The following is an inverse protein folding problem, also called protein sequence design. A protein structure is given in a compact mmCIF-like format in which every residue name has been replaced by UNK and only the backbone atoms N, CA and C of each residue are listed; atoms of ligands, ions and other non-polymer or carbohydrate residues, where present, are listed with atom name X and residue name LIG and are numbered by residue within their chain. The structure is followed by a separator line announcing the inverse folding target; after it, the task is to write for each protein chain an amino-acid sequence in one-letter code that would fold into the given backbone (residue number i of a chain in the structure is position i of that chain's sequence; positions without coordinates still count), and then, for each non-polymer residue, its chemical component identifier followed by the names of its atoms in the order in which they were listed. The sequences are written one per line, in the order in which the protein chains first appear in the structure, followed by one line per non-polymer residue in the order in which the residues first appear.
data_IF_680814409380
#
_entry.id   IF_680814409380
#
_cell.length_a   1.000
_cell.length_b   1.000
_cell.length_c   1.000
_cell.angle_alpha   90.00
_cell.angle_beta   90.00
_cell.angle_gamma   90.00
#
_symmetry.space_group_name_H-M   'P 1'
#
loop_
_entity.id
_entity.type
_entity.pdbx_description
1 polymer ?
#
# COMPACT_ATOMS: atom_id res chain seq x y z
N UNK A 1 8.78 5.84 8.16
CA UNK A 1 8.14 5.30 6.88
C UNK A 1 6.70 5.16 7.11
N UNK A 2 5.76 5.63 6.22
CA UNK A 2 4.43 5.24 6.08
C UNK A 2 4.18 3.95 6.57
N UNK A 3 3.26 3.60 7.17
CA UNK A 3 2.72 2.55 7.67
C UNK A 3 2.11 1.69 6.88
N UNK A 4 1.95 0.35 6.29
CA UNK A 4 0.50 -0.27 5.53
C UNK A 4 -0.41 0.08 6.59
N UNK A 5 -1.57 0.17 5.87
CA UNK A 5 -2.53 0.18 6.60
C UNK A 5 -3.70 -1.10 6.76
N UNK A 6 -3.81 -1.41 7.27
CA UNK A 6 -4.35 -2.72 7.69
C UNK A 6 -6.06 -2.90 6.87
N UNK A 7 -6.34 -4.04 6.41
CA UNK A 7 -7.38 -4.44 5.47
C UNK A 7 -8.70 -4.43 7.15
N UNK A 8 -9.80 -3.46 6.33
CA UNK A 8 -11.24 -3.38 7.33
C UNK A 8 -11.69 -4.88 7.38
N UNK A 9 -11.82 -5.49 8.44
CA UNK A 9 -12.85 -6.81 8.86
C UNK A 9 -14.00 -7.21 7.69
N UNK A 10 -14.06 -8.36 7.05
CA UNK A 10 -14.56 -8.59 6.68
C UNK A 10 -16.46 -8.75 7.39
N UNK A 11 -17.24 -7.81 6.48
CA UNK A 11 -18.53 -8.35 7.28
C UNK A 11 -19.67 -9.48 7.16
N UNK A 12 -20.39 -9.69 7.64
CA UNK A 12 -20.98 -11.31 8.09
C UNK A 12 -21.43 -11.72 6.61
N UNK A 13 -21.67 -12.50 6.26
CA UNK A 13 -22.52 -13.13 4.76
C UNK A 13 -23.75 -12.31 4.96
N UNK A 14 -24.83 -12.63 6.15
CA UNK A 14 -25.86 -11.40 6.53
C UNK A 14 -26.06 -10.57 6.06
N UNK A 15 -24.91 -9.90 6.26
CA UNK A 15 -24.74 -8.28 5.80
C UNK A 15 -25.75 -7.94 5.00
N UNK A 16 -26.26 -6.73 5.11
CA UNK A 16 -27.06 -6.02 4.18
C UNK A 16 -25.83 -5.61 2.74
N UNK A 17 -26.32 -5.51 1.12
CA UNK A 17 -25.69 -5.11 0.52
C UNK A 17 -25.25 -3.84 0.51
N UNK A 18 -25.76 -3.50 1.35
CA UNK A 18 -24.87 -1.27 1.29
C UNK A 18 -23.26 -1.45 2.21
N UNK A 19 -23.68 -2.56 3.15
CA UNK A 19 -22.75 -2.73 4.08
C UNK A 19 -21.53 -3.82 3.24
N UNK A 20 -21.66 -4.38 2.25
CA UNK A 20 -20.82 -4.89 1.54
C UNK A 20 -20.12 -3.74 0.16
N UNK A 21 -21.48 -3.01 -0.12
CA UNK A 21 -20.70 -2.05 -1.06
C UNK A 21 -19.72 -1.36 -0.03
N UNK A 22 -19.93 -0.57 1.17
CA UNK A 22 -19.18 0.11 1.77
C UNK A 22 -17.84 -0.19 2.29
N UNK A 23 -17.61 -2.07 2.55
CA UNK A 23 -16.25 -3.11 2.42
C UNK A 23 -15.56 -2.79 1.44
N UNK A 24 -16.44 -2.91 0.29
CA UNK A 24 -15.42 -2.80 -0.92
C UNK A 24 -14.51 -1.71 -1.24
N UNK A 25 -15.59 -0.67 -1.21
CA UNK A 25 -15.10 1.18 -1.02
C UNK A 25 -13.58 0.87 0.02
N UNK A 26 -13.69 0.61 1.14
CA UNK A 26 -12.88 0.96 1.99
C UNK A 26 -11.43 0.08 1.67
N UNK A 27 -12.36 -1.48 1.36
CA UNK A 27 -10.79 -2.38 0.82
C UNK A 27 -10.50 -1.15 -0.07
N UNK A 28 -10.64 -1.00 -1.10
CA UNK A 28 -9.80 -0.15 -2.52
C UNK A 28 -9.00 0.52 -1.37
N UNK A 29 -9.57 1.42 -0.84
CA UNK A 29 -8.90 2.71 -0.43
C UNK A 29 -7.68 2.43 0.57
N UNK A 30 -7.69 1.12 1.15
CA UNK A 30 -6.56 0.90 1.61
C UNK A 30 -5.74 0.41 0.94
N UNK A 31 -6.29 -0.55 0.06
CA UNK A 31 -5.29 -0.99 -1.45
C UNK A 31 -4.81 -0.28 -1.87
N UNK A 32 -5.20 1.08 -2.30
CA UNK A 32 -4.39 2.64 -3.39
C UNK A 32 -3.51 2.97 -2.53
N UNK A 33 -3.49 2.91 -0.67
CA UNK A 33 -2.49 3.66 -0.06
C UNK A 33 -1.78 2.71 0.38
N UNK A 34 -1.78 1.57 -0.09
CA UNK A 34 -0.33 0.37 0.91
C UNK A 34 0.35 0.41 -0.97
N UNK A 35 -0.18 0.34 -2.10
CA UNK A 35 0.28 0.35 -3.03
C UNK A 35 1.08 1.90 -3.45
N UNK A 36 0.75 3.04 -3.15
CA UNK A 36 1.39 4.36 -3.10
C UNK A 36 2.81 4.17 -2.27
N UNK A 37 2.32 3.75 -0.86
CA UNK A 37 3.60 3.04 -0.15
C UNK A 37 4.70 2.37 -0.68
N UNK A 38 4.04 1.45 -1.25
CA UNK A 38 4.87 0.28 -2.28
C UNK A 38 5.85 1.33 -3.29
N UNK A 39 4.96 1.60 -3.98
CA UNK A 39 5.54 2.49 -4.98
C UNK A 39 6.87 3.19 -4.38
N UNK A 40 6.56 4.06 -3.86
CA UNK A 40 7.90 4.97 -2.67
C UNK A 40 8.58 4.30 -2.47
N UNK A 41 8.58 2.93 -1.57
CA UNK A 41 9.59 2.48 -1.28
C UNK A 41 10.47 1.68 -2.65
N UNK A 42 10.00 1.50 -3.19
CA UNK A 42 10.81 1.07 -4.54
C UNK A 42 11.51 2.15 -5.22
N UNK A 43 10.97 3.29 -5.34
CA UNK A 43 11.74 4.30 -5.81
C UNK A 43 12.76 4.88 -4.79
N UNK A 44 12.67 4.92 -3.73
CA UNK A 44 13.56 4.89 -2.87
C UNK A 44 14.97 4.24 -2.83
N UNK A 45 14.31 2.99 -2.78
CA UNK A 45 15.35 2.07 -2.37
C UNK A 45 16.02 1.88 -4.33
N UNK A 46 15.36 2.27 -5.44
CA UNK A 46 16.08 2.60 -6.46
C UNK A 46 17.17 3.27 -6.51
N UNK A 47 17.18 4.68 -5.62
CA UNK A 47 17.58 6.15 -5.92
C UNK A 47 18.88 5.36 -4.80
N UNK A 48 18.83 4.78 -3.67
CA UNK A 48 19.81 4.16 -2.80
C UNK A 48 20.64 3.49 -4.01
N UNK A 49 20.27 2.40 -4.56
CA UNK A 49 21.19 1.47 -5.42
C UNK A 49 21.83 2.19 -6.30
N UNK A 50 21.17 3.28 -7.00
CA UNK A 50 21.81 3.97 -8.14
C UNK A 50 23.15 4.74 -7.55
N UNK A 51 22.92 5.66 -5.98
CA UNK A 51 24.33 6.11 -5.58
C UNK A 51 25.20 5.30 -4.56
N UNK A 52 24.84 4.26 -4.35
CA UNK A 52 25.63 3.22 -3.71
C UNK A 52 26.63 2.60 -4.62
N UNK A 53 26.15 2.39 -6.11
CA UNK A 53 26.95 2.17 -7.09
C UNK A 53 27.31 3.44 -7.67
N UNK A 54 27.38 4.77 -7.57
CA UNK A 54 28.11 5.75 -7.43
C UNK A 54 29.88 6.26 -6.21
N UNK A 55 29.16 5.25 -5.68
CA UNK A 55 30.01 5.30 -4.17
C UNK A 55 31.20 4.52 -4.60
N UNK A 56 31.34 3.55 -5.30
CA UNK A 56 32.16 2.48 -5.31
C UNK A 56 32.99 2.64 -6.46
N UNK A 57 33.42 4.12 -7.27
CA UNK A 57 34.38 4.19 -7.71
C UNK A 57 34.98 6.03 -7.10
N UNK A 58 35.93 6.06 -6.00
CA UNK A 58 36.83 6.30 -5.71
C UNK A 58 37.91 6.04 -5.15
#
# INVERSE_FOLDING_TARGET
MAKYKKLPKRPKQSSSLEVWKAYEDKVKDVQKYNAQIDAEKKAKANIQKKLKGAKAHK
#
